data_IF_696771431390
#
_entry.id   IF_696771431390
#
_cell.length_a   1.000
_cell.length_b   1.000
_cell.length_c   1.000
_cell.angle_alpha   90.00
_cell.angle_beta   90.00
_cell.angle_gamma   90.00
#
_symmetry.space_group_name_H-M   'P 1'
#
loop_
_entity.id
_entity.type
_entity.pdbx_description
1 polymer ?
#
# COMPACT_ATOMS: atom_id res chain seq x y z
N UNK A 1 -8.36 -19.74 -22.25
CA UNK A 1 -7.98 -20.57 -21.63
C UNK A 1 -6.48 -20.74 -21.46
N UNK A 2 -5.41 -20.00 -22.20
CA UNK A 2 -4.12 -19.66 -22.25
C UNK A 2 -3.58 -18.46 -21.29
N UNK A 3 -5.07 -17.39 -21.18
CA UNK A 3 -4.57 -15.88 -20.18
C UNK A 3 -3.93 -16.91 -18.43
N UNK A 4 -4.96 -17.67 -18.01
CA UNK A 4 -4.86 -18.01 -16.90
C UNK A 4 -3.47 -18.90 -16.29
N UNK A 5 -2.86 -19.60 -17.10
CA UNK A 5 -1.83 -20.21 -17.05
C UNK A 5 -0.87 -19.29 -16.57
N UNK A 6 -0.45 -17.99 -17.79
CA UNK A 6 0.46 -17.02 -17.72
C UNK A 6 -0.07 -15.97 -16.28
N UNK A 7 -1.29 -15.79 -15.84
CA UNK A 7 -1.78 -15.14 -14.31
C UNK A 7 -1.28 -15.69 -13.28
N UNK A 8 -1.05 -17.45 -13.47
CA UNK A 8 -0.26 -17.85 -12.42
C UNK A 8 1.38 -18.03 -11.98
N UNK A 9 1.90 -17.73 -13.38
CA UNK A 9 3.02 -17.51 -13.01
C UNK A 9 3.29 -16.57 -12.77
N UNK A 10 2.63 -15.19 -13.03
CA UNK A 10 2.94 -13.82 -12.85
C UNK A 10 2.71 -14.11 -10.94
N UNK A 11 1.96 -14.30 -10.60
CA UNK A 11 1.07 -14.62 -9.10
C UNK A 11 2.45 -15.39 -8.36
N UNK A 12 3.05 -16.16 -9.01
CA UNK A 12 3.99 -17.08 -7.98
C UNK A 12 5.03 -15.92 -8.25
N UNK A 13 5.60 -15.77 -9.22
CA UNK A 13 7.13 -15.10 -9.21
C UNK A 13 7.14 -13.28 -8.53
N UNK A 14 5.55 -13.02 -8.56
CA UNK A 14 5.10 -12.22 -7.43
C UNK A 14 5.77 -12.14 -6.03
N UNK A 15 4.53 -13.60 -5.54
CA UNK A 15 5.01 -14.23 -4.38
C UNK A 15 6.00 -14.11 -3.83
N UNK A 16 7.13 -15.46 -4.75
CA UNK A 16 8.26 -15.43 -4.45
C UNK A 16 8.93 -14.21 -3.99
N UNK A 17 9.34 -13.10 -4.91
CA UNK A 17 9.65 -11.95 -5.01
C UNK A 17 9.28 -11.40 -3.85
N UNK A 18 8.11 -11.26 -3.25
CA UNK A 18 7.23 -10.63 -2.18
C UNK A 18 8.19 -11.51 -0.33
N UNK A 19 8.33 -12.17 -0.98
CA UNK A 19 8.50 -13.25 0.59
C UNK A 19 10.08 -13.08 0.42
N UNK A 20 10.92 -12.81 -0.82
CA UNK A 20 12.56 -13.02 -0.58
C UNK A 20 12.72 -10.94 -0.27
N UNK A 21 11.85 -10.25 -0.81
CA UNK A 21 11.81 -9.09 -0.24
C UNK A 21 11.62 -8.60 1.34
N UNK A 22 9.94 -9.21 1.63
CA UNK A 22 10.45 -9.25 2.88
C UNK A 22 11.04 -9.77 3.84
N UNK A 23 11.83 -10.89 3.57
CA UNK A 23 13.09 -11.80 4.36
C UNK A 23 14.27 -10.77 4.49
N UNK A 24 14.34 -10.18 3.58
CA UNK A 24 16.12 -8.99 3.37
C UNK A 24 15.35 -7.65 4.22
N UNK A 25 14.08 -7.14 3.92
CA UNK A 25 13.95 -5.87 4.65
C UNK A 25 13.29 -6.40 6.61
N UNK A 26 12.89 -7.83 6.63
CA UNK A 26 12.78 -8.08 8.35
C UNK A 26 13.67 -8.39 8.63
N UNK A 27 15.38 -8.58 7.96
CA UNK A 27 16.29 -8.21 8.78
C UNK A 27 17.20 -7.41 9.43
N UNK A 28 16.46 -6.13 9.13
CA UNK A 28 17.09 -4.56 9.27
C UNK A 28 16.37 -4.15 10.23
N UNK A 29 15.19 -4.91 11.07
CA UNK A 29 14.72 -4.78 12.41
C UNK A 29 15.03 -5.02 13.62
N UNK A 30 15.27 -4.13 14.30
CA UNK A 30 15.79 -4.63 15.72
C UNK A 30 15.12 -3.97 16.95
N UNK A 31 14.72 -5.22 17.96
CA UNK A 31 14.09 -4.56 18.98
C UNK A 31 14.60 -3.67 19.85
N UNK A 32 14.31 -2.30 20.28
CA UNK A 32 14.89 -1.75 21.44
C UNK A 32 13.91 -1.63 22.18
N UNK A 33 14.29 -1.62 23.69
CA UNK A 33 13.50 -1.69 24.91
C UNK A 33 12.33 -0.57 24.95
N UNK A 34 13.01 0.44 24.44
CA UNK A 34 12.07 1.93 24.61
C UNK A 34 11.05 2.27 23.04
N UNK A 35 10.98 1.64 22.51
CA UNK A 35 10.47 2.17 21.39
C UNK A 35 10.16 0.97 20.32
N UNK A 36 9.93 -0.11 21.07
CA UNK A 36 9.72 -1.53 20.29
C UNK A 36 10.53 -1.77 18.72
N UNK A 37 10.06 -2.21 18.35
CA UNK A 37 10.41 -2.85 16.79
C UNK A 37 11.17 -1.69 15.94
N UNK A 38 12.08 -1.43 15.97
CA UNK A 38 12.50 -0.41 15.10
C UNK A 38 13.30 -0.71 13.97
N UNK A 39 13.84 -0.24 12.59
CA UNK A 39 14.58 -0.23 11.59
C UNK A 39 16.12 0.36 12.17
N UNK A 40 16.88 -0.76 12.39
CA UNK A 40 18.31 -0.37 13.13
C UNK A 40 19.07 0.97 11.88
N UNK A 41 18.98 0.17 10.95
CA UNK A 41 19.84 0.72 9.58
C UNK A 41 18.98 2.02 8.65
N UNK A 42 19.63 3.28 8.80
CA UNK A 42 19.62 4.31 8.23
C UNK A 42 18.92 4.29 6.76
N UNK A 43 19.86 4.02 5.98
CA UNK A 43 19.68 3.90 4.75
C UNK A 43 18.55 2.66 4.11
N UNK A 44 17.97 1.47 5.33
CA UNK A 44 16.49 1.13 4.87
C UNK A 44 15.64 1.61 5.48
N UNK A 45 15.50 2.27 6.63
CA UNK A 45 14.63 3.11 7.13
C UNK A 45 14.32 4.48 5.77
N UNK A 46 15.04 5.11 4.89
CA UNK A 46 15.36 5.87 3.54
C UNK A 46 14.25 4.89 2.52
N UNK A 47 15.36 3.80 2.22
CA UNK A 47 14.31 2.97 1.38
C UNK A 47 12.96 2.84 1.83
N UNK A 48 12.62 2.17 2.90
CA UNK A 48 11.11 1.82 3.23
C UNK A 48 10.35 3.43 2.84
N UNK A 49 11.00 4.59 3.54
CA UNK A 49 10.21 5.29 3.71
C UNK A 49 9.70 6.06 2.27
N UNK A 50 10.84 6.29 1.34
CA UNK A 50 10.77 7.20 -0.05
C UNK A 50 9.80 6.19 -0.68
N UNK A 51 10.61 5.05 -0.93
CA UNK A 51 9.99 3.95 -2.18
C UNK A 51 9.77 2.44 -1.69
N UNK A 52 9.60 1.85 -0.66
CA UNK A 52 8.38 1.24 -0.27
C UNK A 52 7.43 1.05 0.30
N UNK A 53 7.01 2.38 1.01
CA UNK A 53 5.78 2.53 1.34
C UNK A 53 5.00 3.38 0.57
N UNK A 54 5.40 4.05 -0.33
CA UNK A 54 4.75 4.77 -1.44
C UNK A 54 4.78 4.43 -2.63
N UNK A 55 5.97 3.56 -2.98
CA UNK A 55 5.71 3.07 -4.24
C UNK A 55 4.88 1.85 -4.09
N UNK A 56 5.43 0.64 -3.48
CA UNK A 56 4.75 -0.70 -4.13
C UNK A 56 3.64 -0.67 -2.44
N UNK A 57 3.77 0.16 -1.55
CA UNK A 57 2.45 -0.08 -1.02
C UNK A 57 1.30 1.09 -1.54
N UNK A 58 1.87 2.09 -2.02
CA UNK A 58 0.72 3.00 -2.72
C UNK A 58 0.58 3.67 -4.55
N UNK A 59 1.43 3.61 -5.04
CA UNK A 59 1.61 3.81 -6.40
C UNK A 59 1.42 2.62 -7.47
N UNK A 60 1.93 2.08 -7.04
CA UNK A 60 1.97 0.43 -7.76
C UNK A 60 0.36 -0.52 -7.73
N UNK A 61 0.02 -0.65 -6.44
CA UNK A 61 -1.40 -0.90 -6.31
C UNK A 61 -2.20 0.39 -7.43
N UNK A 62 -2.54 1.18 -6.97
CA UNK A 62 -3.40 2.27 -7.27
C UNK A 62 -3.19 1.92 -9.22
N UNK A 63 -2.19 2.28 -9.78
CA UNK A 63 -1.71 2.37 -11.10
C UNK A 63 -2.09 1.05 -11.82
N UNK A 64 -2.25 -0.07 -10.75
CA UNK A 64 -2.38 -1.49 -11.35
C UNK A 64 -3.88 -1.97 -11.30
N UNK A 65 -4.49 -1.33 -10.44
CA UNK A 65 -5.84 -1.48 -10.37
C UNK A 65 -6.46 -0.73 -11.51
N UNK A 66 -6.46 0.73 -11.33
CA UNK A 66 -7.01 1.87 -12.08
C UNK A 66 -6.75 0.92 -13.74
N UNK A 67 -5.79 0.71 -14.08
CA UNK A 67 -5.14 -0.43 -15.51
C UNK A 67 -6.31 -0.91 -15.73
N UNK A 68 -6.31 -1.94 -14.53
CA UNK A 68 -7.17 -2.95 -15.05
C UNK A 68 -8.97 -2.54 -14.85
N UNK A 69 -9.12 -1.45 -14.41
CA UNK A 69 -10.47 -1.07 -14.04
C UNK A 69 -11.01 -0.30 -15.28
N UNK A 70 -9.91 0.45 -16.04
CA UNK A 70 -10.04 1.22 -17.26
C UNK A 70 -10.15 -0.21 -17.91
N UNK A 71 -9.60 -1.19 -18.67
CA UNK A 71 -9.53 -2.01 -19.35
C UNK A 71 -10.93 -2.50 -19.48
N UNK A 72 -10.88 -2.94 -18.25
CA UNK A 72 -12.68 -3.84 -17.67
C UNK A 72 -13.58 -2.50 -18.22
N UNK A 73 -13.87 -1.49 -18.21
CA UNK A 73 -14.59 -0.42 -18.55
C UNK A 73 -14.54 -0.53 -20.01
N UNK A 74 -13.45 -0.38 -20.79
CA UNK A 74 -13.06 -0.20 -22.16
C UNK A 74 -13.87 -1.58 -23.08
N UNK A 75 -13.71 -2.61 -22.25
CA UNK A 75 -14.11 -3.91 -22.73
C UNK A 75 -15.36 -4.32 -22.48
N UNK A 76 -15.64 -4.19 -21.61
CA UNK A 76 -17.36 -3.83 -21.19
C UNK A 76 -18.00 -2.96 -22.08
N UNK A 77 -17.43 -1.78 -22.51
CA UNK A 77 -18.46 -1.00 -23.55
C UNK A 77 -18.29 -1.55 -24.88
N UNK A 78 -16.78 -1.80 -25.25
CA UNK A 78 -17.02 -2.77 -26.42
C UNK A 78 -18.21 -3.61 -27.00
N UNK A 79 -18.13 -4.71 -25.53
CA UNK A 79 -18.69 -5.65 -25.95
C UNK A 79 -20.34 -5.62 -25.81
N UNK A 80 -20.57 -3.73 -25.54
CA UNK A 80 -22.07 -3.97 -25.68
C UNK A 80 -22.67 -3.59 -26.85
N UNK A 81 -21.34 -3.91 -28.36
CA UNK A 81 -22.53 -4.33 -29.10
C UNK A 81 -22.75 -5.78 -29.72
N UNK A 82 -22.69 -6.61 -28.21
CA UNK A 82 -22.76 -8.10 -28.76
C UNK A 82 -23.46 -8.07 -27.31
N UNK A 83 -25.07 -9.02 -27.29
CA UNK A 83 -26.05 -9.16 -26.45
C UNK A 83 -25.01 -10.27 -25.13
N UNK A 84 -25.20 -9.60 -23.99
CA UNK A 84 -24.27 -10.38 -23.30
C UNK A 84 -25.46 -9.70 -21.90
N UNK A 85 -26.20 -10.51 -21.16
CA UNK A 85 -27.01 -10.60 -20.33
C UNK A 85 -26.79 -9.17 -19.17
N UNK A 86 -27.62 -8.40 -19.12
CA UNK A 86 -27.40 -7.25 -18.49
C UNK A 86 -27.30 -7.74 -16.69
N UNK A 87 -27.93 -8.86 -16.07
CA UNK A 87 -27.38 -9.41 -14.94
C UNK A 87 -25.72 -9.34 -14.81
N UNK A 88 -25.03 -9.81 -15.43
CA UNK A 88 -23.14 -9.94 -15.73
C UNK A 88 -22.68 -8.46 -15.56
N UNK A 89 -23.27 -7.26 -16.33
CA UNK A 89 -22.70 -6.16 -16.23
C UNK A 89 -22.77 -5.08 -15.00
N UNK A 90 -24.25 -5.84 -14.48
CA UNK A 90 -24.36 -4.68 -12.93
C UNK A 90 -23.15 -4.94 -12.07
N UNK A 91 -22.58 -6.35 -12.19
CA UNK A 91 -22.06 -7.64 -11.58
C UNK A 91 -20.44 -6.76 -11.63
N UNK A 92 -20.19 -6.51 -12.45
CA UNK A 92 -18.78 -5.91 -12.98
C UNK A 92 -18.52 -4.72 -13.01
N UNK A 93 -19.53 -3.80 -13.02
CA UNK A 93 -19.37 -2.39 -12.50
C UNK A 93 -19.67 -2.07 -10.95
N UNK A 94 -20.26 -3.29 -10.00
CA UNK A 94 -19.89 -3.04 -9.09
C UNK A 94 -19.07 -3.48 -8.28
N UNK A 95 -18.40 -4.58 -8.92
CA UNK A 95 -17.00 -5.18 -8.83
C UNK A 95 -15.79 -3.88 -9.04
N UNK A 96 -15.66 -3.21 -10.22
CA UNK A 96 -15.00 -2.10 -10.40
C UNK A 96 -14.86 -1.28 -9.41
N UNK A 97 -16.14 -0.47 -9.52
CA UNK A 97 -16.55 0.44 -8.55
C UNK A 97 -16.13 -0.34 -6.56
N UNK A 98 -16.32 -0.56 -6.31
CA UNK A 98 -15.83 -1.41 -5.47
C UNK A 98 -14.30 -1.06 -5.11
N UNK A 99 -13.45 -1.26 -6.00
CA UNK A 99 -11.99 -1.93 -6.14
C UNK A 99 -11.46 -0.01 -6.21
N UNK A 100 -12.16 0.25 -6.77
CA UNK A 100 -11.68 1.52 -6.75
C UNK A 100 -11.88 2.37 -5.61
N UNK A 101 -12.95 2.31 -5.05
CA UNK A 101 -13.08 3.01 -3.75
C UNK A 101 -12.14 2.40 -2.82
N UNK A 102 -11.86 1.55 -2.69
CA UNK A 102 -10.88 0.44 -1.93
C UNK A 102 -9.34 1.39 -2.06
N UNK A 103 -9.43 1.74 -3.21
CA UNK A 103 -7.82 1.76 -3.79
C UNK A 103 -7.47 3.48 -2.85
N UNK A 104 -9.04 4.01 -3.29
CA UNK A 104 -9.08 6.14 -3.21
C UNK A 104 -8.96 5.76 -1.11
N UNK A 105 -9.85 5.07 -0.65
CA UNK A 105 -9.78 4.82 0.64
C UNK A 105 -8.36 4.33 1.15
N UNK A 106 -7.72 3.45 0.62
CA UNK A 106 -6.26 3.17 0.76
C UNK A 106 -5.08 4.22 0.81
N UNK A 107 -5.70 5.35 -0.27
CA UNK A 107 -4.50 6.02 -0.53
C UNK A 107 -4.46 7.06 0.73
N UNK A 108 -6.09 7.35 0.52
CA UNK A 108 -6.28 8.65 1.72
C UNK A 108 -5.84 7.91 3.03
N UNK A 109 -5.85 7.03 3.81
CA UNK A 109 -5.48 6.77 5.03
C UNK A 109 -3.99 6.37 4.92
N UNK A 110 -3.34 6.13 3.20
CA UNK A 110 -1.20 5.99 3.85
C UNK A 110 -1.07 7.10 3.67
N UNK A 111 -1.08 8.01 2.92
CA UNK A 111 -1.13 9.20 3.27
C UNK A 111 -0.41 10.07 3.72
N UNK A 112 -1.23 10.33 4.93
CA UNK A 112 -0.95 10.90 6.34
C UNK A 112 0.09 9.92 7.17
N UNK A 113 0.40 8.89 7.27
CA UNK A 113 1.19 8.62 7.41
C UNK A 113 3.17 8.50 7.07
N UNK A 114 2.59 8.47 5.56
CA UNK A 114 3.87 8.57 5.25
C UNK A 114 4.52 10.04 5.25
N UNK A 115 3.64 11.30 5.15
CA UNK A 115 3.74 12.51 5.09
C UNK A 115 4.55 12.36 6.35
N UNK A 116 3.99 12.19 7.06
CA UNK A 116 4.40 12.32 9.01
C UNK A 116 5.62 11.38 9.23
N UNK A 117 6.22 10.24 8.47
CA UNK A 117 7.23 10.08 8.45
C UNK A 117 8.40 10.52 7.52
N UNK A 118 7.82 10.86 6.96
CA UNK A 118 9.19 11.88 5.83
C UNK A 118 9.39 13.20 6.84
N UNK A 119 8.68 13.82 7.42
CA UNK A 119 8.53 15.04 8.06
C UNK A 119 9.73 14.47 8.94
N UNK A 120 8.94 13.32 10.05
CA UNK A 120 10.19 12.78 11.30
C UNK A 120 11.66 12.59 10.85
N UNK A 121 11.69 11.90 9.78
CA UNK A 121 13.40 11.63 9.12
C UNK A 121 14.17 13.05 9.01
N UNK A 122 13.33 13.93 8.55
CA UNK A 122 14.24 15.51 8.03
C UNK A 122 14.45 16.26 9.38
N UNK A 123 12.98 16.68 10.16
CA UNK A 123 13.20 17.23 11.19
C UNK A 123 13.22 16.14 12.77
N UNK A 124 14.11 15.48 12.94
CA UNK A 124 14.29 14.97 14.26
C UNK A 124 13.75 15.60 15.50
N UNK A 125 13.03 15.14 15.73
CA UNK A 125 12.46 15.92 16.89
C UNK A 125 13.35 15.31 18.38
N UNK A 126 14.30 16.51 18.86
CA UNK A 126 15.34 16.36 20.18
C UNK A 126 14.20 15.69 21.26
N UNK A 127 15.16 14.69 22.01
CA UNK A 127 14.46 13.77 23.04
C UNK A 127 14.55 14.85 24.34
N UNK A 128 15.09 16.15 24.17
CA UNK A 128 15.42 17.33 25.54
C UNK A 128 14.20 17.95 25.52
N UNK A 129 13.18 18.47 24.52
CA UNK A 129 12.19 18.62 24.69
C UNK A 129 10.83 17.56 24.89
N UNK A 130 10.94 16.98 25.95
CA UNK A 130 9.92 15.77 26.65
C UNK A 130 8.34 15.99 25.88
N UNK A 131 7.81 17.44 25.94
CA UNK A 131 6.56 17.77 25.34
C UNK A 131 6.05 17.54 24.09
N UNK A 132 6.96 18.03 23.61
CA UNK A 132 7.03 18.03 21.93
C UNK A 132 7.21 16.31 21.68
N UNK A 133 8.82 15.74 22.28
CA UNK A 133 8.71 14.29 22.20
C UNK A 133 7.44 13.59 21.95
N UNK A 134 6.41 13.91 23.51
CA UNK A 134 5.45 12.68 23.78
C UNK A 134 4.48 13.17 22.63
N UNK A 135 4.40 14.67 22.06
CA UNK A 135 3.01 14.74 21.04
C UNK A 135 3.32 13.96 20.13
N UNK A 136 4.80 14.12 19.41
CA UNK A 136 4.92 13.76 18.24
C UNK A 136 4.61 12.07 18.09
N UNK A 137 4.99 10.85 19.66
CA UNK A 137 4.60 9.50 19.88
C UNK A 137 3.46 9.63 19.73
N UNK A 138 2.71 10.25 20.08
CA UNK A 138 1.28 10.09 20.63
C UNK A 138 0.45 10.87 18.85
N UNK A 139 0.89 11.18 17.92
CA UNK A 139 0.16 11.29 16.44
C UNK A 139 1.67 10.65 15.55
N UNK A 140 2.39 9.43 16.26
CA UNK A 140 3.11 8.37 15.29
C UNK A 140 2.05 7.32 15.61
N UNK A 141 1.32 7.30 16.89
CA UNK A 141 0.41 5.89 17.12
C UNK A 141 -1.01 6.04 16.46
N UNK A 142 -1.31 7.73 16.39
CA UNK A 142 -2.88 7.48 15.89
C UNK A 142 -2.49 7.26 14.72
N UNK A 143 -1.67 7.76 13.78
CA UNK A 143 -1.21 7.83 12.19
C UNK A 143 -0.90 6.06 12.06
N UNK A 144 -0.45 5.88 12.83
CA UNK A 144 0.13 4.35 12.53
C UNK A 144 -1.49 3.14 12.52
N UNK A 145 -2.04 3.35 13.47
CA UNK A 145 -3.92 2.82 13.85
C UNK A 145 -4.73 3.16 12.55
N UNK A 146 -4.73 4.58 12.28
CA UNK A 146 -5.12 5.04 11.06
C UNK A 146 -4.67 3.38 9.54
N UNK A 147 -3.22 3.83 9.33
CA UNK A 147 -2.84 3.42 8.72
C UNK A 147 -3.35 1.67 8.31
N UNK A 148 -3.25 1.42 9.90
CA UNK A 148 -3.05 -0.71 10.52
C UNK A 148 -4.69 -0.64 9.92
N UNK A 149 -6.12 0.22 10.04
CA UNK A 149 -7.02 0.11 9.13
C UNK A 149 -7.54 -0.59 7.93
N UNK A 150 -6.32 0.29 6.81
CA UNK A 150 -6.16 -0.26 5.72
C UNK A 150 -5.91 -1.68 5.66
N UNK A 151 -5.22 -2.19 6.40
CA UNK A 151 -5.04 -4.04 6.30
C UNK A 151 -6.27 -5.00 7.16
N UNK A 152 -7.28 -3.85 7.73
CA UNK A 152 -8.45 -5.06 8.24
C UNK A 152 -9.51 -4.98 7.22
#
# INVERSE_FOLDING_TARGET
MCTSKLGRYFAFTFICFAIIHSIVVGSFYNIQPTLGCVISNYVAVQYSTYFLYPIFGGLLPVVIASSFSILAYHNVRHIVRRQLPVVRRKLDKQITAMVLMRVIVFVCLLLPYITYRIYTINFPISQSMPMVYAVGRLLQSILLSINNINYM
#
